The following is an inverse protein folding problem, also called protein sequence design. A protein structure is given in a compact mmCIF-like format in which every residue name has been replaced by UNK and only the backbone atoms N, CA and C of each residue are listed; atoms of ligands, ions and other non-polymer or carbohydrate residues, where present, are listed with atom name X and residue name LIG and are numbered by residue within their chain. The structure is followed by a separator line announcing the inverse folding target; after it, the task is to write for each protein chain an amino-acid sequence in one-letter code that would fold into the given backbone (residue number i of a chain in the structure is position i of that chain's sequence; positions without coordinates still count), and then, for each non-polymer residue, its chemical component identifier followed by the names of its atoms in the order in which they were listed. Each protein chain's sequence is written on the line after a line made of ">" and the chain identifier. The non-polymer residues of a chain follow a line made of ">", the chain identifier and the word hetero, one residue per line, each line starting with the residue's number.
data_IF_800479838598
#
_entry.id   IF_800479838598
#
_cell.length_a   1.000
_cell.length_b   1.000
_cell.length_c   1.000
_cell.angle_alpha   90.00
_cell.angle_beta   90.00
_cell.angle_gamma   90.00
#
_symmetry.space_group_name_H-M   'P 1'
#
loop_
_entity.id
_entity.type
_entity.pdbx_description
1 polymer ?
#
# COMPACT_ATOMS: atom_id res chain seq x y z
N UNK A 1 12.17 -47.19 -29.41
CA UNK A 1 11.58 -46.44 -28.62
C UNK A 1 11.35 -46.66 -27.68
N UNK A 2 11.72 -46.58 -26.45
CA UNK A 2 11.75 -47.28 -24.74
C UNK A 2 10.39 -46.77 -24.14
N UNK A 3 9.57 -47.47 -24.02
CA UNK A 3 7.96 -46.45 -23.03
C UNK A 3 8.36 -46.16 -22.15
N UNK A 4 9.63 -46.12 -21.36
CA UNK A 4 9.81 -45.90 -19.98
C UNK A 4 10.05 -43.78 -20.20
N UNK A 5 10.80 -44.32 -21.87
CA UNK A 5 11.17 -42.65 -21.99
C UNK A 5 10.31 -41.74 -22.32
N UNK A 6 9.31 -42.22 -22.69
CA UNK A 6 7.47 -41.96 -22.94
C UNK A 6 6.93 -41.64 -21.75
N UNK A 7 7.17 -41.86 -20.78
CA UNK A 7 6.53 -41.86 -19.33
C UNK A 7 7.30 -40.35 -18.42
N UNK A 8 8.30 -40.55 -18.79
CA UNK A 8 9.22 -39.33 -18.14
C UNK A 8 8.90 -37.95 -18.75
N UNK A 9 8.86 -37.95 -20.18
CA UNK A 9 8.64 -36.66 -21.12
C UNK A 9 7.38 -36.59 -20.80
N UNK A 10 6.17 -37.39 -20.26
CA UNK A 10 5.45 -36.59 -20.08
C UNK A 10 4.96 -35.91 -18.33
N UNK A 11 5.65 -36.34 -17.58
CA UNK A 11 5.57 -35.38 -15.88
C UNK A 11 6.67 -34.53 -15.86
N UNK A 12 7.13 -33.82 -17.16
CA UNK A 12 8.29 -32.76 -17.00
C UNK A 12 7.26 -31.37 -17.45
N UNK A 13 6.09 -31.94 -18.56
CA UNK A 13 5.27 -30.95 -19.18
C UNK A 13 4.03 -30.58 -18.37
N UNK A 14 3.95 -31.10 -17.19
CA UNK A 14 3.13 -30.39 -15.88
C UNK A 14 3.16 -29.42 -16.02
N UNK A 15 3.38 -28.53 -16.96
CA UNK A 15 3.10 -27.04 -16.90
C UNK A 15 1.38 -26.74 -16.33
N UNK A 16 1.38 -26.21 -15.06
CA UNK A 16 0.48 -26.24 -14.02
C UNK A 16 -0.40 -25.56 -15.41
N UNK A 17 -1.70 -25.87 -16.27
CA UNK A 17 -2.54 -25.23 -16.84
C UNK A 17 -3.05 -24.31 -15.44
N UNK A 18 -3.27 -22.88 -15.89
CA UNK A 18 -3.45 -21.69 -15.11
C UNK A 18 -5.43 -22.27 -14.51
N UNK A 19 -5.62 -22.41 -13.56
CA UNK A 19 -6.54 -23.00 -12.88
C UNK A 19 -7.84 -21.56 -13.08
N UNK A 20 -8.55 -21.49 -14.32
CA UNK A 20 -9.85 -20.84 -14.50
C UNK A 20 -10.01 -20.04 -13.27
N UNK A 21 -10.23 -20.95 -11.89
CA UNK A 21 -10.81 -20.46 -10.56
C UNK A 21 -9.78 -19.67 -10.12
N UNK A 22 -8.44 -19.82 -10.30
CA UNK A 22 -7.20 -18.56 -10.01
C UNK A 22 -7.52 -17.50 -10.54
N UNK A 23 -7.74 -17.88 -11.69
CA UNK A 23 -7.76 -15.85 -12.92
C UNK A 23 -9.16 -15.20 -12.31
N UNK A 24 -10.09 -16.07 -12.12
CA UNK A 24 -10.97 -15.67 -11.67
C UNK A 24 -10.93 -14.73 -9.99
N UNK A 25 -10.11 -15.32 -9.09
CA UNK A 25 -9.80 -14.75 -8.26
C UNK A 25 -8.57 -13.73 -7.94
N UNK A 26 -8.00 -13.88 -8.87
CA UNK A 26 -6.87 -12.32 -9.47
C UNK A 26 -7.55 -11.55 -9.41
N UNK A 27 -8.31 -11.57 -10.68
CA UNK A 27 -9.00 -10.59 -10.94
C UNK A 27 -10.01 -9.76 -10.46
N UNK A 28 -10.94 -10.53 -9.39
CA UNK A 28 -11.64 -10.53 -8.40
C UNK A 28 -10.48 -9.16 -7.38
N UNK A 29 -9.61 -9.90 -7.21
CA UNK A 29 -8.66 -8.86 -6.08
C UNK A 29 -7.99 -8.03 -6.60
N UNK A 30 -7.63 -7.98 -8.01
CA UNK A 30 -6.82 -7.15 -8.32
C UNK A 30 -8.00 -5.49 -8.62
N UNK A 31 -9.15 -5.81 -8.95
CA UNK A 31 -10.45 -4.57 -9.01
C UNK A 31 -11.31 -4.89 -7.84
N UNK A 32 -10.30 -5.18 -6.64
CA UNK A 32 -11.14 -4.88 -5.56
C UNK A 32 -11.07 -3.68 -5.07
N UNK A 33 -11.79 -2.27 -4.65
CA UNK A 33 -11.43 -1.17 -3.87
C UNK A 33 -10.87 -1.59 -2.88
N UNK A 34 -11.15 -2.16 -1.95
CA UNK A 34 -11.06 -2.60 -0.78
C UNK A 34 -9.92 -3.52 -0.28
N UNK A 35 -9.18 -3.81 -1.17
CA UNK A 35 -8.73 -5.12 -0.88
C UNK A 35 -7.22 -4.28 0.17
N UNK A 36 -7.17 -3.39 -0.18
CA UNK A 36 -6.18 -2.67 1.30
C UNK A 36 -6.74 -3.30 2.91
N UNK A 37 -7.93 -3.05 2.75
CA UNK A 37 -8.38 -3.40 4.18
C UNK A 37 -8.24 -4.88 4.85
N UNK A 38 -7.54 -5.69 3.71
CA UNK A 38 -6.51 -6.91 4.36
C UNK A 38 -5.34 -6.49 4.09
N UNK A 39 -4.51 -6.02 4.68
CA UNK A 39 -3.05 -5.54 4.42
C UNK A 39 -2.18 -6.91 3.89
N UNK A 40 -2.50 -7.97 4.36
CA UNK A 40 -1.79 -8.96 4.50
C UNK A 40 -2.12 -10.51 3.83
N UNK A 41 -3.53 -10.13 2.79
CA UNK A 41 -3.87 -11.17 2.03
C UNK A 41 -3.42 -10.50 0.41
N UNK A 42 -3.19 -11.76 -0.20
CA UNK A 42 -3.55 -11.84 -1.73
C UNK A 42 -4.19 -12.30 -2.18
N UNK A 43 -4.57 -12.25 -3.93
CA UNK A 43 -4.66 -13.55 -4.72
C UNK A 43 -3.59 -14.52 -4.83
N UNK A 44 -4.08 -15.64 -5.08
CA UNK A 44 -2.96 -16.92 -5.46
C UNK A 44 -2.29 -16.39 -6.40
N UNK A 45 -0.51 -16.79 -5.48
CA UNK A 45 0.29 -16.53 -6.99
C UNK A 45 0.81 -14.76 -7.31
N UNK A 46 0.14 -14.07 -6.34
CA UNK A 46 0.18 -12.36 -5.99
C UNK A 46 0.96 -12.15 -4.57
N UNK A 47 1.63 -11.24 -4.94
CA UNK A 47 1.98 -10.46 -3.19
C UNK A 47 1.07 -9.74 -2.85
N UNK A 48 1.07 -9.55 -1.51
CA UNK A 48 0.49 -8.87 -0.45
C UNK A 48 0.22 -7.51 -0.86
N UNK A 49 -0.45 -6.39 -0.64
CA UNK A 49 -0.28 -4.36 -1.27
C UNK A 49 0.77 -4.26 -0.28
N UNK A 50 0.92 -4.80 1.42
CA UNK A 50 2.52 -4.58 2.33
C UNK A 50 3.53 -5.09 1.57
N UNK A 51 3.75 -6.06 1.18
CA UNK A 51 5.00 -6.63 0.44
C UNK A 51 5.37 -5.91 -0.75
N UNK A 52 4.34 -5.39 -1.59
CA UNK A 52 4.63 -4.58 -2.75
C UNK A 52 5.37 -3.36 -2.65
N UNK A 53 4.61 -3.02 -1.42
CA UNK A 53 5.12 -1.42 -0.78
C UNK A 53 6.55 -1.53 -0.61
N UNK A 54 6.88 -2.46 1.01
CA UNK A 54 8.12 -3.07 1.42
C UNK A 54 9.53 -3.15 0.27
N UNK A 55 9.03 -4.34 -0.92
CA UNK A 55 10.11 -3.77 -1.91
C UNK A 55 10.41 -3.00 -2.50
N UNK A 56 9.45 -1.94 -3.01
CA UNK A 56 9.60 -0.99 -3.67
C UNK A 56 10.53 0.42 -2.81
N UNK A 57 10.43 -0.09 -1.36
CA UNK A 57 10.95 1.19 -0.51
C UNK A 57 11.97 0.95 0.13
N UNK A 58 12.04 -0.68 0.61
CA UNK A 58 13.12 -1.20 1.57
C UNK A 58 13.38 -0.42 2.54
N UNK A 59 12.42 0.05 3.59
CA UNK A 59 12.75 1.03 4.73
C UNK A 59 13.34 2.32 4.37
N UNK A 60 13.47 2.97 2.98
CA UNK A 60 13.81 4.21 3.19
C UNK A 60 12.17 5.15 3.08
N UNK A 61 11.60 4.58 3.33
CA UNK A 61 9.91 5.58 3.35
C UNK A 61 9.62 6.80 4.36
N UNK A 62 9.40 7.60 3.76
CA UNK A 62 8.87 8.81 4.17
C UNK A 62 8.19 8.52 5.51
N UNK A 63 6.98 7.19 5.72
CA UNK A 63 6.54 6.63 6.51
C UNK A 63 7.35 6.55 8.00
N UNK A 64 8.63 6.11 7.69
CA UNK A 64 9.76 5.78 8.73
C UNK A 64 9.91 7.17 9.49
N UNK A 65 9.76 8.30 8.82
CA UNK A 65 9.83 9.69 9.37
C UNK A 65 8.78 10.23 9.93
N UNK A 66 7.71 9.92 9.89
CA UNK A 66 7.00 10.42 10.89
C UNK A 66 7.27 10.96 12.23
N UNK A 67 6.46 11.84 12.89
CA UNK A 67 7.40 12.33 14.05
C UNK A 67 5.38 12.01 15.32
N UNK A 68 6.18 11.88 16.19
CA UNK A 68 5.05 11.38 17.18
C UNK A 68 3.90 12.80 17.22
N UNK A 69 2.78 12.54 17.79
CA UNK A 69 2.73 11.05 18.40
C UNK A 69 2.03 9.88 17.66
N UNK A 70 2.37 10.18 15.66
CA UNK A 70 2.15 9.07 14.93
C UNK A 70 2.59 8.31 15.32
N UNK A 71 4.53 8.09 15.34
CA UNK A 71 5.33 7.15 15.80
C UNK A 71 4.60 6.17 17.05
N UNK A 72 3.85 6.82 17.93
CA UNK A 72 3.25 5.88 19.04
C UNK A 72 1.63 4.81 18.23
N UNK A 73 1.59 4.96 17.10
CA UNK A 73 0.52 4.35 16.68
C UNK A 73 0.84 2.86 16.53
N UNK A 74 -0.48 2.17 16.03
CA UNK A 74 -0.50 0.82 16.19
C UNK A 74 0.46 0.27 14.99
N UNK A 75 1.12 -1.14 14.61
CA UNK A 75 1.50 -1.50 13.72
C UNK A 75 1.05 -1.82 13.09
N UNK A 76 -0.42 -2.18 13.27
CA UNK A 76 -1.67 -2.26 12.15
C UNK A 76 -1.65 -1.35 11.06
N UNK A 77 -1.76 0.10 11.74
CA UNK A 77 -2.00 1.17 11.16
C UNK A 77 -1.02 1.49 9.81
N UNK A 78 0.23 1.41 10.67
CA UNK A 78 1.07 1.38 8.86
C UNK A 78 1.03 0.54 8.36
N UNK A 79 0.72 -0.51 8.43
CA UNK A 79 0.64 -1.82 7.30
C UNK A 79 -0.67 -1.51 6.63
N UNK A 80 -1.91 -1.21 7.25
CA UNK A 80 -3.19 -0.79 6.58
C UNK A 80 -2.50 0.71 5.25
N UNK A 81 -1.77 1.41 5.75
CA UNK A 81 -0.98 2.78 5.31
C UNK A 81 -0.18 2.36 4.05
N UNK A 82 0.57 1.42 4.69
CA UNK A 82 1.34 0.62 3.44
C UNK A 82 0.46 0.13 2.06
N UNK A 83 -0.09 -0.63 2.19
CA UNK A 83 -1.67 -1.58 1.36
C UNK A 83 -2.33 -0.25 0.65
N UNK A 84 -2.78 0.30 1.66
CA UNK A 84 -3.65 1.57 0.78
C UNK A 84 -2.50 2.22 -0.64
N UNK A 85 -1.30 2.64 -0.25
CA UNK A 85 -0.38 3.66 -0.73
C UNK A 85 -0.19 2.31 -2.09
N UNK A 86 -0.02 1.15 -1.78
CA UNK A 86 0.35 0.00 -2.69
C UNK A 86 -0.89 -0.15 -4.03
N UNK A 87 -2.29 0.07 -2.92
CA UNK A 87 -3.54 0.15 -3.52
C UNK A 87 -3.43 0.91 -4.99
N UNK A 88 -3.44 2.50 -4.15
CA UNK A 88 -3.72 3.41 -5.19
C UNK A 88 -2.44 3.55 -6.46
N UNK A 89 -1.48 3.02 -6.01
CA UNK A 89 -0.43 2.96 -7.16
C UNK A 89 -0.97 1.18 -8.19
N UNK A 90 -1.27 0.53 -7.64
CA UNK A 90 -2.00 -0.27 -8.57
C UNK A 90 -3.41 0.32 -9.16
N UNK A 91 -3.71 0.75 -8.84
CA UNK A 91 -5.08 1.69 -9.27
C UNK A 91 -4.46 3.22 -9.98
N UNK A 92 -3.54 3.59 -10.22
CA UNK A 92 -3.35 4.77 -11.11
C UNK A 92 -3.45 5.74 -10.54
N UNK A 93 -4.31 5.86 -8.96
CA UNK A 93 -4.52 6.93 -8.90
C UNK A 93 -4.34 8.35 -8.54
N UNK A 94 -5.08 9.36 -9.03
CA UNK A 94 -4.18 10.79 -8.97
C UNK A 94 -3.95 10.96 -7.25
N UNK A 95 -4.43 10.45 -6.54
CA UNK A 95 -4.39 10.72 -5.00
C UNK A 95 -3.27 10.17 -4.46
N UNK A 96 -2.45 9.23 -5.11
CA UNK A 96 -1.07 8.91 -5.21
C UNK A 96 -0.06 9.92 -4.79
N UNK A 97 0.98 9.70 -3.78
CA UNK A 97 1.97 11.15 -3.53
C UNK A 97 2.90 10.68 -4.17
N UNK A 98 3.55 11.44 -4.63
CA UNK A 98 4.35 12.12 -6.00
C UNK A 98 5.58 10.43 -5.33
N UNK A 99 6.41 10.73 -4.80
CA UNK A 99 6.92 9.78 -4.15
C UNK A 99 6.86 9.04 -2.56
N UNK A 100 7.22 7.91 -2.18
CA UNK A 100 7.27 7.34 -1.06
C UNK A 100 8.57 7.16 -0.05
N UNK A 101 9.77 7.55 -1.23
CA UNK A 101 11.04 7.23 -1.22
C UNK A 101 11.69 8.91 -0.05
N UNK A 102 12.43 8.38 0.67
CA UNK A 102 12.65 9.81 1.30
C UNK A 102 13.82 10.51 1.34
N UNK A 103 14.51 10.17 -0.03
CA UNK A 103 15.75 10.95 -0.90
C UNK A 103 14.94 11.96 -1.85
N UNK A 104 14.20 10.64 -2.49
CA UNK A 104 13.58 11.52 -4.21
C UNK A 104 12.74 12.49 -3.19
N UNK A 105 11.87 12.32 -2.07
CA UNK A 105 10.83 13.71 -1.33
C UNK A 105 12.12 14.43 -0.88
N UNK A 106 13.05 14.26 -0.53
CA UNK A 106 14.25 15.49 -0.28
C UNK A 106 14.36 16.42 -1.22
N UNK A 107 14.60 15.67 -2.47
CA UNK A 107 14.91 16.23 -3.73
C UNK A 107 13.85 17.00 -4.70
N UNK A 108 12.59 16.83 -3.91
CA UNK A 108 11.32 17.38 -4.49
C UNK A 108 11.37 19.01 -4.55
N UNK A 109 11.06 20.09 -5.96
CA UNK A 109 10.77 20.91 -5.39
C UNK A 109 9.34 21.56 -4.77
N UNK A 110 9.36 22.57 -4.04
CA UNK A 110 8.22 22.93 -2.87
C UNK A 110 7.25 22.50 -2.67
N UNK A 111 6.51 23.04 -4.20
CA UNK A 111 5.25 22.22 -4.47
C UNK A 111 5.30 20.66 -4.41
N UNK A 112 5.80 20.20 -5.22
CA UNK A 112 5.66 18.80 -5.01
C UNK A 112 5.77 17.68 -3.90
N UNK A 113 6.65 18.73 -3.01
CA UNK A 113 6.96 17.90 -1.81
C UNK A 113 5.44 18.70 -1.16
N UNK A 114 4.51 19.86 -1.21
CA UNK A 114 3.61 20.08 -0.22
C UNK A 114 2.63 19.05 -1.07
N UNK A 115 2.79 18.66 -2.42
CA UNK A 115 1.61 17.80 -2.57
C UNK A 115 2.01 16.25 -2.22
N UNK A 116 3.03 16.04 -2.04
CA UNK A 116 3.35 14.45 -1.23
C UNK A 116 2.85 14.35 0.23
N UNK A 117 3.29 15.76 0.68
CA UNK A 117 2.33 15.65 2.51
C UNK A 117 1.08 15.78 2.25
N UNK A 118 0.54 16.46 1.27
CA UNK A 118 -1.18 16.89 1.37
C UNK A 118 -1.73 14.99 1.01
N UNK A 119 -1.16 14.27 0.10
CA UNK A 119 -1.68 12.93 -0.08
C UNK A 119 -1.52 11.78 0.66
N UNK A 120 -0.58 12.17 1.22
CA UNK A 120 0.11 11.28 2.66
C UNK A 120 -0.99 11.14 3.88
N UNK A 121 -0.97 12.60 4.08
CA UNK A 121 -2.45 13.37 5.17
C UNK A 121 -3.72 12.84 4.58
N UNK A 122 -3.74 12.76 3.35
CA UNK A 122 -5.00 12.08 3.04
C UNK A 122 -5.28 10.61 3.27
N UNK A 123 -3.96 9.65 2.58
CA UNK A 123 -3.88 8.58 3.19
C UNK A 123 -4.01 7.88 4.70
N UNK A 124 -3.21 8.65 5.50
CA UNK A 124 -3.10 8.70 6.86
C UNK A 124 -4.48 9.04 7.48
N UNK A 125 -5.23 9.49 7.48
CA UNK A 125 -6.61 10.12 7.53
C UNK A 125 -7.63 8.90 7.22
N UNK A 126 -7.70 8.36 5.78
CA UNK A 126 -8.48 7.40 5.34
C UNK A 126 -8.21 6.48 6.02
N UNK A 127 -7.12 5.48 6.62
CA UNK A 127 -6.74 4.80 7.58
C UNK A 127 -7.17 4.93 8.84
N UNK A 128 -6.61 5.83 9.36
CA UNK A 128 -7.55 6.24 10.83
C UNK A 128 -8.98 6.39 11.08
N UNK A 129 -9.35 6.59 9.72
CA UNK A 129 -11.37 6.83 10.10
C UNK A 129 -11.56 5.16 9.75
N UNK A 130 -11.17 4.43 9.04
CA UNK A 130 -11.34 3.89 8.96
C UNK A 130 -11.07 2.22 9.92
N UNK A 131 -10.03 2.63 10.65
CA UNK A 131 -9.94 1.65 11.67
C UNK A 131 -10.56 2.03 12.90
N UNK A 132 -11.03 3.48 12.95
CA UNK A 132 -12.07 3.65 14.17
C UNK A 132 -13.30 3.44 14.10
N UNK A 133 -13.70 3.26 12.62
CA UNK A 133 -15.18 2.79 12.33
C UNK A 133 -15.08 0.95 12.56
N UNK A 134 -13.81 0.31 12.49
CA UNK A 134 -13.90 -0.95 13.09
C UNK A 134 -13.96 -0.97 14.60
N UNK A 135 -14.21 0.29 15.39
CA UNK A 135 -13.67 0.03 16.75
C UNK A 135 -12.46 -0.27 17.23
N UNK A 136 -11.38 0.16 16.43
CA UNK A 136 -9.93 -0.17 17.00
C UNK A 136 -9.37 1.22 17.60
N UNK A 137 -8.05 1.34 18.30
CA UNK A 137 -7.23 2.83 18.48
C UNK A 137 -6.32 2.79 17.51
N UNK A 138 -5.88 3.62 16.46
CA UNK A 138 -4.91 4.11 15.80
C UNK A 138 -3.62 4.09 16.45
N UNK A 139 -4.17 5.47 16.99
CA UNK A 139 -3.23 6.22 17.51
C UNK A 139 -3.45 6.40 18.96
N UNK A 140 -3.24 6.21 20.04
CA UNK A 140 -3.02 6.10 21.48
C UNK A 140 -4.07 7.53 22.06
N UNK A 141 -5.02 7.67 22.39
CA UNK A 141 -5.73 8.97 22.92
C UNK A 141 -5.99 9.65 21.72
N UNK A 142 -5.60 9.75 20.19
CA UNK A 142 -6.40 10.07 19.14
C UNK A 142 -8.28 9.56 18.87
N UNK A 143 -9.20 10.33 18.95
CA UNK A 143 -10.51 9.50 18.40
C UNK A 143 -10.73 10.76 16.73
N UNK A 144 -9.98 11.25 16.48
CA UNK A 144 -9.86 11.89 15.22
C UNK A 144 -8.65 12.37 14.92
N UNK A 145 -8.36 12.41 13.17
CA UNK A 145 -7.13 12.67 12.65
C UNK A 145 -6.60 14.22 13.08
N UNK A 146 -5.41 15.06 13.43
CA UNK A 146 -5.05 16.15 13.63
C UNK A 146 -4.12 16.64 12.59
N UNK A 147 -4.72 15.70 11.38
CA UNK A 147 -2.90 16.20 10.54
C UNK A 147 -1.92 16.15 10.51
N UNK A 148 -1.23 15.97 9.48
CA UNK A 148 0.18 15.88 9.84
C UNK A 148 0.80 17.12 8.69
N UNK A 149 0.08 18.14 8.12
CA UNK A 149 0.39 19.16 7.45
C UNK A 149 0.46 20.26 8.56
N UNK A 150 1.57 21.20 8.13
CA UNK A 150 1.59 22.68 9.25
C UNK A 150 0.40 23.21 8.67
N UNK A 151 -0.61 24.31 9.33
CA UNK A 151 -1.14 24.94 8.65
C UNK A 151 -0.83 26.19 7.81
N UNK A 152 0.82 26.14 7.77
CA UNK A 152 1.71 27.15 6.49
C UNK A 152 1.30 26.15 5.25
N UNK A 153 1.44 25.03 5.23
CA UNK A 153 1.90 24.41 3.72
C UNK A 153 -0.02 24.45 2.92
N UNK A 154 -0.82 24.36 4.05
CA UNK A 154 -2.18 24.56 3.25
C UNK A 154 -2.65 25.69 2.73
N UNK A 155 -1.32 26.87 2.73
CA UNK A 155 -1.49 28.31 1.65
C UNK A 155 -1.06 28.11 0.89
N UNK A 156 -0.37 27.31 0.59
CA UNK A 156 0.93 26.84 -0.55
C UNK A 156 0.33 26.12 -1.57
N UNK A 157 -0.93 25.33 -0.85
CA UNK A 157 -1.50 24.23 -1.72
C UNK A 157 -2.91 24.90 -2.72
N UNK A 158 -3.22 26.34 -2.11
CA UNK A 158 -4.19 26.78 -2.53
C UNK A 158 -4.18 27.76 -3.77
N UNK A 159 -2.94 28.37 -3.81
CA UNK A 159 -2.00 29.12 -4.54
C UNK A 159 -1.94 28.64 -5.82
#
# INVERSE_FOLDING_TARGET
>A
MNPVEQMQLREVMSERAPDERTDVLTAAWENDPEAWQDPHYSAPYMRTLVENFEELYDGKSILDRLKSPVTDADPEFFDLVKAYWAQLKRDRSPLLPVTADEEEFKALPMRDAAVTIARLDLILNTVFDWMISQGKTPIPGWSQWTSIVSPHAEQHLKS
#
